data_IF_214650737378
#
_entry.id   IF_214650737378
#
_cell.length_a   1.000
_cell.length_b   1.000
_cell.length_c   1.000
_cell.angle_alpha   90.00
_cell.angle_beta   90.00
_cell.angle_gamma   90.00
#
_symmetry.space_group_name_H-M   'P 1'
#
loop_
_entity.id
_entity.type
_entity.pdbx_description
1 polymer ?
#
# COMPACT_ATOMS: atom_id res chain seq x y z
N UNK A 1 28.35 -0.35 -28.11
CA UNK A 1 27.46 -1.28 -28.77
C UNK A 1 26.66 -1.73 -28.16
N UNK A 2 25.54 -1.23 -28.60
CA UNK A 2 23.90 -1.45 -28.32
C UNK A 2 23.40 -1.17 -26.81
N UNK A 3 23.45 0.32 -26.27
CA UNK A 3 22.10 0.65 -25.15
C UNK A 3 20.89 -0.54 -25.73
N UNK A 4 20.31 -1.04 -24.89
CA UNK A 4 19.35 -1.83 -24.91
C UNK A 4 18.19 -1.01 -25.07
N UNK A 5 17.54 -0.63 -25.99
CA UNK A 5 15.83 0.33 -26.41
C UNK A 5 15.25 -0.74 -25.41
N UNK A 6 15.19 -0.18 -24.12
CA UNK A 6 13.63 -0.38 -23.54
C UNK A 6 12.85 -0.29 -24.35
N UNK A 7 11.83 -0.93 -24.35
CA UNK A 7 10.79 -1.10 -25.18
C UNK A 7 9.36 -0.95 -24.04
N UNK A 8 7.93 0.25 -24.22
CA UNK A 8 7.28 0.06 -24.27
C UNK A 8 6.08 -1.08 -23.67
N UNK A 9 5.48 -0.97 -22.31
CA UNK A 9 4.64 -2.15 -22.05
C UNK A 9 3.56 -2.24 -23.04
N UNK A 10 3.82 -3.21 -23.60
CA UNK A 10 3.21 -3.78 -25.04
C UNK A 10 2.00 -4.07 -24.42
N UNK A 11 1.50 -4.98 -23.94
CA UNK A 11 0.03 -5.65 -23.57
C UNK A 11 -0.35 -5.11 -22.02
N UNK A 12 -1.75 -5.06 -22.35
CA UNK A 12 -2.61 -4.81 -20.95
C UNK A 12 -2.09 -5.12 -19.52
N UNK A 13 -1.69 -6.53 -19.66
CA UNK A 13 -1.12 -7.06 -18.44
C UNK A 13 0.41 -6.48 -18.08
N UNK A 14 1.37 -6.46 -19.20
CA UNK A 14 2.41 -5.27 -18.64
C UNK A 14 2.23 -4.54 -17.75
N UNK A 15 1.11 -3.27 -18.38
CA UNK A 15 0.72 -2.23 -17.58
C UNK A 15 0.19 -2.68 -15.99
N UNK A 16 -0.43 -3.74 -16.34
CA UNK A 16 -1.43 -3.93 -14.65
C UNK A 16 -0.16 -4.12 -13.75
N UNK A 17 1.19 -4.84 -14.32
CA UNK A 17 1.89 -5.24 -13.36
C UNK A 17 2.81 -3.98 -12.87
N UNK A 18 2.81 -3.31 -14.23
CA UNK A 18 3.68 -1.84 -13.78
C UNK A 18 3.01 -0.93 -12.62
N UNK A 19 1.30 -0.73 -13.10
CA UNK A 19 0.91 -0.18 -11.99
C UNK A 19 0.62 -0.68 -10.71
N UNK A 20 1.19 -1.84 -10.59
CA UNK A 20 1.12 -2.48 -8.97
C UNK A 20 2.16 -2.68 -8.32
N UNK A 21 3.30 -2.43 -9.36
CA UNK A 21 4.65 -2.94 -8.89
C UNK A 21 4.62 -0.46 -8.12
N UNK A 22 4.63 0.36 -9.05
CA UNK A 22 4.56 1.51 -8.80
C UNK A 22 3.68 1.72 -7.34
N UNK A 23 2.49 1.28 -7.49
CA UNK A 23 1.77 1.50 -6.36
C UNK A 23 2.36 0.67 -4.76
N UNK A 24 2.59 -0.77 -5.36
CA UNK A 24 2.20 -1.69 -3.93
C UNK A 24 4.11 -1.86 -3.73
N UNK A 25 5.59 -1.75 -4.49
CA UNK A 25 6.26 -1.47 -4.20
C UNK A 25 6.96 0.07 -3.65
N UNK A 26 7.05 0.51 -4.61
CA UNK A 26 7.59 2.06 -4.80
C UNK A 26 6.33 3.23 -3.61
N UNK A 27 5.14 2.82 -3.83
CA UNK A 27 4.30 3.39 -2.63
C UNK A 27 3.97 2.80 -1.30
N UNK A 28 4.71 1.65 -1.07
CA UNK A 28 4.80 1.56 0.60
C UNK A 28 6.30 1.77 0.67
N UNK A 29 7.10 2.32 0.21
CA UNK A 29 8.86 2.35 0.68
C UNK A 29 8.47 3.76 0.40
N UNK A 30 7.73 4.64 0.01
CA UNK A 30 7.36 6.06 0.26
C UNK A 30 6.88 6.37 1.38
N UNK A 31 5.42 5.71 1.84
CA UNK A 31 5.13 5.56 3.00
C UNK A 31 5.66 5.07 3.77
N UNK A 32 6.64 4.13 3.97
CA UNK A 32 7.51 3.82 5.05
C UNK A 32 8.01 4.76 5.52
N UNK A 33 8.57 5.64 4.66
CA UNK A 33 9.71 6.64 4.80
C UNK A 33 9.07 8.12 5.25
N UNK A 34 7.66 8.13 4.59
CA UNK A 34 7.05 9.06 5.42
C UNK A 34 6.28 8.80 6.57
N UNK A 35 6.14 7.36 7.73
CA UNK A 35 6.13 6.99 8.27
C UNK A 35 7.18 7.27 9.84
N UNK A 36 8.63 7.24 9.41
CA UNK A 36 9.17 7.12 9.95
C UNK A 36 9.56 8.61 10.29
N UNK A 37 9.54 9.47 9.07
CA UNK A 37 9.09 10.83 9.44
C UNK A 37 8.46 11.65 10.63
N UNK A 38 7.48 11.09 10.49
CA UNK A 38 6.14 11.56 11.78
C UNK A 38 6.52 10.78 13.30
N UNK A 39 7.33 9.56 13.03
CA UNK A 39 7.21 8.70 14.02
C UNK A 39 8.47 8.73 14.84
N UNK A 40 9.60 8.84 14.22
CA UNK A 40 11.00 8.40 14.76
C UNK A 40 11.74 9.82 14.43
N UNK A 41 11.80 10.13 15.97
CA UNK A 41 12.70 10.88 16.28
C UNK A 41 14.23 10.56 17.26
N UNK A 42 14.93 11.39 17.59
CA UNK A 42 16.24 11.41 18.12
C UNK A 42 15.71 10.48 19.59
N UNK A 43 14.67 10.67 19.84
CA UNK A 43 14.57 10.53 21.43
C UNK A 43 13.34 9.33 21.47
N UNK A 44 12.83 8.59 19.80
CA UNK A 44 11.70 8.10 20.33
C UNK A 44 11.55 6.90 19.32
N UNK A 45 11.66 6.05 19.34
CA UNK A 45 11.92 4.61 18.27
C UNK A 45 10.02 4.21 17.93
N UNK A 46 9.93 3.60 16.62
CA UNK A 46 8.35 3.09 15.93
C UNK A 46 7.75 1.95 17.13
N UNK A 47 8.58 1.12 18.04
CA UNK A 47 7.84 0.83 18.67
C UNK A 47 7.66 1.28 19.82
N UNK A 48 8.17 2.33 20.66
CA UNK A 48 7.97 3.21 21.35
C UNK A 48 6.75 4.00 20.98
N UNK A 49 6.56 4.41 19.91
CA UNK A 49 5.55 5.12 19.75
C UNK A 49 4.25 4.34 19.18
N UNK A 50 4.41 3.25 18.07
CA UNK A 50 3.31 2.18 18.68
C UNK A 50 2.92 1.85 19.90
N UNK A 51 3.54 1.68 21.22
CA UNK A 51 3.32 1.36 22.48
C UNK A 51 2.76 2.30 23.13
N UNK A 52 2.95 4.10 22.78
CA UNK A 52 2.89 4.67 23.74
C UNK A 52 1.10 4.95 23.17
N UNK A 53 0.74 4.64 21.91
CA UNK A 53 -0.71 4.38 21.13
C UNK A 53 -1.12 3.63 20.67
N UNK A 54 -0.96 2.35 21.89
CA UNK A 54 -1.48 1.01 21.63
C UNK A 54 -3.01 0.97 22.72
N UNK A 55 -3.06 1.46 22.89
CA UNK A 55 -4.64 1.88 23.51
C UNK A 55 -5.82 2.26 22.54
N UNK A 56 -5.05 3.45 21.78
CA UNK A 56 -5.84 3.54 20.66
C UNK A 56 -5.85 2.70 19.38
N UNK A 57 -5.20 1.68 19.06
CA UNK A 57 -4.82 0.76 18.50
C UNK A 57 -5.64 -0.53 18.73
N UNK A 58 -5.77 -0.61 19.63
CA UNK A 58 -6.65 -2.05 20.79
C UNK A 58 -8.45 -0.98 20.46
N UNK A 59 -8.42 -0.32 20.07
CA UNK A 59 -10.01 0.22 20.00
C UNK A 59 -10.09 0.60 18.31
N UNK A 60 -9.41 0.30 17.69
CA UNK A 60 -9.72 0.18 16.36
C UNK A 60 -9.59 -1.32 15.74
N UNK A 61 -9.84 -2.08 16.19
CA UNK A 61 -10.18 -3.86 16.02
C UNK A 61 -10.69 -4.06 14.76
N UNK A 62 -11.32 -2.97 14.22
CA UNK A 62 -12.41 -2.57 12.56
C UNK A 62 -11.27 -2.65 11.71
N UNK A 63 -9.93 -2.01 11.97
CA UNK A 63 -9.31 -1.06 10.62
C UNK A 63 -7.81 -2.48 10.82
N UNK A 64 -7.58 -3.04 11.91
CA UNK A 64 -6.83 -3.91 11.75
C UNK A 64 -6.97 -5.31 12.28
N UNK A 65 -6.79 -6.36 11.56
CA UNK A 65 -6.99 -7.36 11.58
C UNK A 65 -5.31 -8.46 12.68
N UNK A 66 -5.73 -9.60 13.18
CA UNK A 66 -4.86 -10.04 13.54
C UNK A 66 -3.38 -10.02 13.15
N UNK A 67 -3.50 -10.51 12.02
CA UNK A 67 -1.87 -10.25 11.56
C UNK A 67 -1.14 -9.40 11.26
N UNK A 68 -1.92 -8.00 10.93
CA UNK A 68 -1.30 -6.67 11.19
C UNK A 68 -1.17 -6.26 12.28
N UNK A 69 -1.60 -6.99 13.41
CA UNK A 69 -1.50 -6.64 14.95
C UNK A 69 -0.32 -7.55 15.09
N UNK A 70 -0.20 -8.29 14.96
CA UNK A 70 1.32 -9.49 14.78
C UNK A 70 2.79 -9.14 14.13
N UNK A 71 2.37 -8.06 13.34
CA UNK A 71 3.20 -7.10 12.52
C UNK A 71 4.02 -6.17 13.57
N UNK A 72 2.56 -5.28 13.64
CA UNK A 72 3.24 -4.00 14.50
C UNK A 72 3.08 -4.41 16.18
N UNK A 73 3.10 -5.63 16.57
CA UNK A 73 3.37 -6.01 18.02
C UNK A 73 3.66 -7.82 18.09
N UNK A 74 5.05 -7.71 17.65
CA UNK A 74 5.34 -9.23 17.22
C UNK A 74 5.27 -10.12 18.76
N UNK A 75 4.57 -11.13 18.53
CA UNK A 75 4.39 -12.09 20.09
C UNK A 75 5.65 -12.53 20.43
N UNK A 76 7.46 -12.66 19.97
CA UNK A 76 8.12 -12.83 20.23
C UNK A 76 8.96 -11.85 21.00
N UNK A 77 8.40 -10.32 21.20
CA UNK A 77 8.95 -9.24 21.51
C UNK A 77 9.88 -8.57 20.87
N UNK A 78 10.09 -9.27 19.41
CA UNK A 78 11.24 -8.36 18.90
C UNK A 78 10.51 -7.07 17.91
N UNK A 79 11.47 -6.26 17.89
CA UNK A 79 11.15 -4.74 17.41
C UNK A 79 10.57 -5.03 16.04
N UNK A 80 9.68 -4.51 15.99
CA UNK A 80 8.44 -4.52 14.44
C UNK A 80 9.47 -3.76 13.13
N UNK A 81 9.58 -4.55 12.33
CA UNK A 81 9.64 -4.16 11.03
C UNK A 81 8.82 -3.72 9.88
N UNK A 82 9.72 -2.29 10.18
CA UNK A 82 9.00 -1.58 8.54
C UNK A 82 8.45 -1.90 7.56
N UNK A 83 9.71 -3.00 6.82
CA UNK A 83 9.53 -3.58 5.55
C UNK A 83 8.08 -4.72 5.47
N UNK A 84 7.75 -5.35 6.11
CA UNK A 84 6.35 -5.74 6.79
C UNK A 84 5.75 -4.94 6.84
N UNK A 85 5.33 -3.70 6.33
CA UNK A 85 4.41 -2.66 6.59
C UNK A 85 3.73 -2.65 4.78
N UNK A 86 2.66 -2.99 4.52
CA UNK A 86 1.86 -2.96 3.30
C UNK A 86 1.28 -1.52 3.11
N UNK A 87 1.31 -1.24 2.15
CA UNK A 87 0.39 0.47 1.56
C UNK A 87 -1.24 0.40 2.46
N UNK A 88 -1.79 -0.92 3.01
CA UNK A 88 -2.89 -0.62 3.78
C UNK A 88 -2.80 -0.09 5.44
N UNK A 89 -1.99 -1.08 5.68
CA UNK A 89 -1.69 -1.19 7.30
C UNK A 89 -0.75 0.27 7.50
N UNK A 90 -0.10 1.03 6.41
CA UNK A 90 0.78 2.07 6.34
C UNK A 90 -0.53 3.07 5.97
N UNK A 91 -1.76 3.09 5.31
CA UNK A 91 -2.78 4.18 5.01
C UNK A 91 -3.31 4.02 6.59
N UNK A 92 -3.81 2.79 6.77
CA UNK A 92 -4.69 3.02 8.23
C UNK A 92 -4.09 3.38 9.43
N UNK A 93 -2.91 2.99 9.89
CA UNK A 93 -2.11 4.05 10.36
C UNK A 93 -1.87 5.44 10.33
N UNK A 94 -1.51 5.90 9.52
CA UNK A 94 -1.86 7.18 9.17
C UNK A 94 -2.83 7.79 9.46
N UNK A 95 -4.24 7.34 8.76
CA UNK A 95 -5.44 7.99 9.41
C UNK A 95 -6.08 7.65 10.58
N UNK A 96 -5.57 6.92 11.30
CA UNK A 96 -6.09 6.86 12.94
C UNK A 96 -5.03 6.74 13.89
N UNK A 97 -3.67 6.96 13.78
CA UNK A 97 -2.54 6.22 14.80
C UNK A 97 -1.94 7.94 14.49
N UNK A 98 -1.81 8.72 13.39
CA UNK A 98 -0.60 9.88 13.09
C UNK A 98 -1.34 11.11 13.40
N UNK A 99 -1.50 11.84 14.44
CA UNK A 99 -2.38 12.65 14.45
C UNK A 99 -1.74 14.40 13.66
N UNK A 100 -0.38 14.07 13.77
CA UNK A 100 0.05 15.27 12.87
C UNK A 100 0.74 15.59 11.72
N UNK A 101 -0.43 15.04 10.60
CA UNK A 101 -0.61 14.53 9.57
C UNK A 101 -1.42 16.12 8.82
N UNK A 102 -0.66 16.68 7.94
CA UNK A 102 -1.30 17.69 7.37
C UNK A 102 -2.44 17.88 6.38
N UNK A 103 -3.51 18.40 5.76
CA UNK A 103 -4.53 18.13 5.50
C UNK A 103 -3.88 17.44 4.00
N UNK A 104 -2.77 18.02 3.77
CA UNK A 104 -2.47 17.49 2.07
C UNK A 104 -1.89 16.46 2.33
N UNK A 105 -1.66 15.89 3.08
CA UNK A 105 -0.79 14.48 3.41
C UNK A 105 -2.24 13.35 3.43
N UNK A 106 -3.11 14.10 3.98
CA UNK A 106 -4.61 13.22 4.55
C UNK A 106 -4.85 12.89 2.73
N UNK A 107 -4.84 13.77 2.17
CA UNK A 107 -5.53 14.29 0.70
C UNK A 107 -4.92 13.13 0.19
N UNK A 108 -3.42 12.95 0.12
CA UNK A 108 -2.33 12.12 -0.96
C UNK A 108 -2.86 10.94 -0.57
N UNK A 109 -2.56 10.60 0.69
CA UNK A 109 -2.88 9.14 1.38
C UNK A 109 -3.95 8.27 0.98
N UNK A 110 -5.47 9.18 1.07
CA UNK A 110 -6.28 8.55 0.74
C UNK A 110 -6.39 8.56 -1.14
N UNK A 111 -6.40 9.03 -1.70
CA UNK A 111 -5.92 9.14 -3.48
C UNK A 111 -4.94 8.05 -3.21
N UNK A 112 -4.19 7.84 -2.87
CA UNK A 112 -2.90 6.15 -2.77
C UNK A 112 -4.03 5.15 -2.73
N UNK A 113 -5.09 5.40 -1.34
CA UNK A 113 -5.42 4.33 -1.53
C UNK A 113 -7.23 3.75 -1.91
N UNK A 114 -7.76 5.10 -2.65
CA UNK A 114 -8.19 5.22 -4.09
C UNK A 114 -8.05 4.65 -5.12
N UNK A 115 -6.94 4.33 -5.59
CA UNK A 115 -5.68 3.84 -6.97
C UNK A 115 -5.60 2.89 -6.64
N UNK A 116 -5.32 1.95 -4.90
CA UNK A 116 -5.22 0.90 -4.79
C UNK A 116 -6.84 0.51 -5.17
N UNK A 117 -7.50 0.95 -4.86
CA UNK A 117 -8.50 0.08 -4.56
C UNK A 117 -9.40 0.11 -5.83
N UNK A 118 -9.32 1.09 -6.97
CA UNK A 118 -9.38 0.58 -8.31
C UNK A 118 -8.43 0.03 -9.20
N UNK A 119 -6.96 -0.13 -8.60
CA UNK A 119 -6.37 -1.27 -8.99
C UNK A 119 -7.02 -2.90 -8.75
N UNK A 120 -7.55 -3.16 -7.76
CA UNK A 120 -8.16 -4.39 -6.98
C UNK A 120 -9.13 -4.77 -8.09
N UNK A 121 -10.10 -3.76 -8.72
CA UNK A 121 -10.82 -3.82 -9.86
C UNK A 121 -10.39 -4.49 -10.73
N UNK A 122 -9.55 -4.23 -11.11
CA UNK A 122 -8.49 -5.29 -12.22
C UNK A 122 -7.93 -5.85 -11.64
N UNK A 123 -7.63 -6.85 -10.75
CA UNK A 123 -7.18 -7.64 -10.25
C UNK A 123 -7.70 -9.60 -10.64
N UNK A 124 -8.58 -9.30 -11.14
CA UNK A 124 -9.05 -10.83 -11.24
C UNK A 124 -8.96 -10.70 -12.95
N UNK A 125 -8.73 -10.11 -13.89
CA UNK A 125 -8.13 -9.59 -15.28
C UNK A 125 -6.57 -9.37 -15.57
N UNK A 126 -6.12 -8.91 -14.86
CA UNK A 126 -4.52 -8.65 -14.30
C UNK A 126 -4.45 -7.54 -15.87
N UNK A 127 -5.29 -7.19 -16.36
CA UNK A 127 -5.29 -6.49 -17.59
C UNK A 127 -6.09 -4.59 -17.03
N UNK A 128 -4.93 -3.83 -18.08
CA UNK A 128 -5.18 -2.53 -17.86
C UNK A 128 -4.99 -2.02 -19.48
N UNK A 129 -5.78 -1.26 -19.76
CA UNK A 129 -6.39 -0.57 -21.08
C UNK A 129 -4.95 0.70 -20.91
N UNK A 130 -4.25 0.91 -22.24
CA UNK A 130 -2.90 1.88 -22.10
C UNK A 130 -4.02 3.22 -21.91
N UNK A 131 -5.48 3.49 -22.16
CA UNK A 131 -5.61 4.77 -21.72
C UNK A 131 -5.42 5.12 -20.12
N UNK A 132 -6.05 3.97 -19.27
CA UNK A 132 -6.19 4.16 -17.78
C UNK A 132 -4.70 4.01 -18.09
N UNK A 133 -3.71 3.05 -17.67
CA UNK A 133 -2.30 2.75 -17.41
C UNK A 133 -1.93 4.40 -17.69
N UNK A 134 -2.20 5.33 -18.86
CA UNK A 134 -1.22 6.60 -19.03
C UNK A 134 -2.15 7.32 -17.57
N UNK A 135 -3.62 7.11 -17.41
CA UNK A 135 -4.21 7.86 -15.85
C UNK A 135 -3.55 7.58 -14.84
N UNK A 136 -3.49 5.97 -14.22
CA UNK A 136 -2.75 5.81 -13.18
C UNK A 136 -1.62 5.90 -12.59
N UNK A 137 -0.73 5.65 -13.96
CA UNK A 137 0.92 6.32 -13.97
C UNK A 137 0.87 7.70 -13.67
N UNK A 138 0.24 8.72 -14.15
CA UNK A 138 0.22 9.90 -13.52
C UNK A 138 -0.01 10.46 -12.14
N UNK A 139 -1.35 9.80 -11.80
CA UNK A 139 -1.98 10.30 -10.97
C UNK A 139 -1.33 9.76 -9.47
N UNK A 140 -1.00 8.28 -9.48
CA UNK A 140 -0.21 7.52 -8.38
C UNK A 140 1.22 7.82 -8.44
N UNK A 141 1.87 8.65 -9.34
CA UNK A 141 3.66 9.32 -9.28
C UNK A 141 3.48 10.55 -9.21
N UNK A 142 2.34 11.48 -9.69
CA UNK A 142 2.25 12.72 -8.96
C UNK A 142 1.82 12.68 -7.03
N UNK A 143 1.21 11.68 -7.47
CA UNK A 143 0.82 11.84 -5.81
C UNK A 143 2.20 10.97 -4.82
N UNK A 144 2.82 10.12 -5.46
CA UNK A 144 4.31 9.56 -4.94
C UNK A 144 5.49 10.66 -4.40
N UNK A 145 5.27 11.52 -5.72
CA UNK A 145 6.17 12.53 -5.62
C UNK A 145 5.88 13.76 -4.69
N UNK A 146 4.48 13.83 -4.51
CA UNK A 146 3.99 15.09 -3.29
C UNK A 146 4.40 14.19 -2.25
N UNK A 147 4.54 12.84 -1.78
CA UNK A 147 4.74 12.75 -0.57
C UNK A 147 6.12 12.26 -0.18
N UNK A 148 6.75 12.13 -1.23
CA UNK A 148 8.28 11.48 -0.85
C UNK A 148 8.62 13.48 -0.58
N UNK A 149 8.37 14.51 -1.48
CA UNK A 149 8.56 15.70 -1.24
C UNK A 149 8.38 16.24 0.28
N UNK A 150 6.96 15.19 0.95
CA UNK A 150 6.79 15.70 2.16
C UNK A 150 8.23 15.64 3.58
N UNK A 151 8.25 13.91 3.30
CA UNK A 151 9.61 13.61 3.81
C UNK A 151 11.23 13.93 3.84
N UNK A 152 11.51 15.25 2.61
CA UNK A 152 12.50 15.95 2.23
C UNK A 152 13.44 14.54 1.27
N UNK A 153 12.63 13.36 0.87
CA UNK A 153 13.55 12.16 0.48
C UNK A 153 13.21 12.33 -0.71
N UNK A 154 15.00 12.62 -1.94
CA UNK A 154 14.74 12.56 -2.77
C UNK A 154 15.08 11.75 -3.90
N UNK A 155 15.48 10.77 -2.98
CA UNK A 155 16.07 9.77 -3.86
C UNK A 155 14.57 8.90 -4.38
N UNK A 156 13.32 8.95 -4.15
CA UNK A 156 12.23 8.68 -4.65
C UNK A 156 11.89 9.20 -5.86
N UNK A 157 12.09 10.41 -6.13
CA UNK A 157 12.02 11.00 -6.68
C UNK A 157 12.78 11.16 -8.15
N UNK A 158 13.99 10.17 -8.13
CA UNK A 158 14.60 9.68 -9.72
C UNK A 158 14.26 8.23 -9.61
N UNK A 159 13.34 7.77 -8.66
CA UNK A 159 12.77 6.09 -9.17
C UNK A 159 11.36 6.27 -9.49
N UNK A 160 10.69 7.35 -9.11
CA UNK A 160 9.80 7.29 -9.69
C UNK A 160 9.45 7.57 -10.93
N UNK A 161 10.18 9.30 -11.21
CA UNK A 161 10.16 9.45 -12.54
C UNK A 161 10.84 8.45 -13.42
N UNK A 162 12.01 7.98 -12.78
CA UNK A 162 11.98 6.68 -13.59
C UNK A 162 11.29 5.81 -14.09
N UNK A 163 10.40 5.16 -13.19
CA UNK A 163 9.43 4.26 -13.41
C UNK A 163 8.28 4.82 -14.10
N UNK A 164 8.28 6.01 -13.87
CA UNK A 164 7.20 6.88 -15.06
C UNK A 164 7.11 7.00 -16.28
N UNK A 165 9.12 7.96 -16.63
CA UNK A 165 9.60 7.76 -17.79
C UNK A 165 9.70 6.70 -18.82
N UNK A 166 10.40 5.70 -17.82
CA UNK A 166 10.12 4.23 -18.04
C UNK A 166 8.83 3.84 -18.35
N UNK A 167 8.22 3.69 -19.66
CA UNK A 167 7.19 2.93 -20.05
C UNK A 167 8.12 1.82 -20.28
N UNK A 168 8.87 1.00 -19.17
CA UNK A 168 10.18 0.62 -19.65
C UNK A 168 10.76 -0.67 -18.71
N UNK A 169 9.39 -1.46 -18.20
CA UNK A 169 9.80 -2.83 -17.41
C UNK A 169 10.65 -3.43 -17.99
N UNK A 170 11.91 -3.71 -18.05
CA UNK A 170 13.16 -4.62 -17.88
C UNK A 170 12.43 -6.08 -17.54
N UNK A 171 12.55 -6.82 -18.88
CA UNK A 171 11.45 -8.51 -18.11
C UNK A 171 11.78 -8.46 -17.37
N UNK A 172 10.49 -8.99 -16.56
CA UNK A 172 10.67 -9.84 -15.10
C UNK A 172 11.01 -11.08 -15.49
N UNK A 173 12.10 -11.31 -14.14
CA UNK A 173 12.85 -12.59 -14.44
C UNK A 173 12.01 -13.82 -15.36
N UNK A 174 12.12 -14.82 -15.97
CA UNK A 174 11.24 -15.99 -16.24
C UNK A 174 11.22 -17.04 -15.04
N UNK A 175 11.19 -16.64 -14.28
CA UNK A 175 10.80 -17.41 -12.82
C UNK A 175 9.97 -17.31 -12.74
N UNK A 176 8.29 -17.90 -13.40
CA UNK A 176 6.84 -17.99 -12.91
C UNK A 176 6.26 -16.73 -12.39
N UNK A 177 5.66 -16.07 -13.68
CA UNK A 177 5.07 -15.10 -13.16
C UNK A 177 4.00 -14.94 -12.20
N UNK A 178 3.52 -16.80 -12.26
CA UNK A 178 2.53 -17.17 -11.38
C UNK A 178 3.40 -17.15 -9.64
N UNK A 179 4.48 -17.31 -9.51
CA UNK A 179 4.50 -17.32 -8.42
C UNK A 179 4.66 -15.92 -7.53
N UNK A 180 5.14 -14.70 -8.27
CA UNK A 180 5.16 -13.50 -7.93
C UNK A 180 3.42 -12.72 -8.14
N UNK A 181 3.08 -13.21 -9.03
CA UNK A 181 1.36 -13.26 -8.81
C UNK A 181 0.70 -13.87 -7.55
N UNK A 182 0.95 -15.47 -7.21
CA UNK A 182 0.65 -15.78 -6.21
C UNK A 182 0.77 -15.11 -4.73
N UNK A 183 2.39 -14.51 -4.61
CA UNK A 183 2.73 -13.74 -3.26
C UNK A 183 1.74 -12.71 -3.08
N UNK A 184 2.10 -11.63 -4.85
CA UNK A 184 0.49 -10.55 -4.64
C UNK A 184 -0.94 -10.95 -4.70
N UNK A 185 -0.94 -11.83 -5.02
CA UNK A 185 -2.65 -12.23 -4.72
C UNK A 185 -2.67 -12.74 -3.53
N UNK A 186 -1.75 -13.71 -2.67
CA UNK A 186 -2.13 -14.16 -1.66
C UNK A 186 -1.86 -12.72 -0.34
N UNK A 187 -0.94 -11.71 -0.61
CA UNK A 187 -1.01 -10.57 -0.23
C UNK A 187 -2.32 -9.42 -0.20
N UNK A 188 -2.97 -9.72 -1.52
CA UNK A 188 -4.15 -9.08 -1.59
C UNK A 188 -5.27 -9.69 -1.12
N UNK A 189 -5.15 -11.08 -0.81
CA UNK A 189 -6.51 -12.50 -0.08
C UNK A 189 -6.63 -12.10 0.99
N UNK A 190 -5.46 -11.28 2.30
CA UNK A 190 -5.52 -10.48 2.83
C UNK A 190 -6.82 -9.63 3.32
N UNK A 191 -6.82 -8.84 1.77
CA UNK A 191 -7.90 -7.47 1.72
C UNK A 191 -9.41 -8.70 1.55
N UNK A 192 -9.24 -9.44 0.91
CA UNK A 192 -10.37 -10.27 0.72
C UNK A 192 -10.78 -10.83 2.23
N UNK A 193 -10.22 -11.27 2.45
CA UNK A 193 -10.38 -11.70 4.22
C UNK A 193 -10.97 -10.90 4.58
N UNK A 194 -10.36 -9.59 5.06
CA UNK A 194 -10.87 -8.50 5.89
C UNK A 194 -12.11 -8.18 5.31
N UNK A 195 -12.18 -8.31 3.61
CA UNK A 195 -14.04 -7.96 3.39
C UNK A 195 -14.58 -8.93 3.35
N UNK A 196 -14.60 -10.00 3.12
CA UNK A 196 -15.24 -11.21 3.57
C UNK A 196 -15.44 -11.68 5.66
N UNK A 197 -14.55 -10.98 6.25
CA UNK A 197 -14.95 -11.08 7.76
C UNK A 197 -15.84 -10.08 8.06
N UNK A 198 -16.19 -8.41 7.30
CA UNK A 198 -17.03 -7.22 7.41
C UNK A 198 -18.05 -7.74 6.82
N UNK A 199 -18.17 -8.55 5.77
CA UNK A 199 -19.26 -9.06 5.33
C UNK A 199 -20.11 -10.18 6.49
N UNK A 200 -19.66 -10.87 7.01
CA UNK A 200 -19.83 -11.90 8.29
C UNK A 200 -20.67 -11.22 9.18
N UNK A 201 -19.66 -10.22 9.70
CA UNK A 201 -20.24 -9.24 11.16
C UNK A 201 -21.35 -8.46 10.41
N UNK A 202 -21.43 -8.20 9.71
CA UNK A 202 -23.00 -7.04 8.94
C UNK A 202 -24.11 -8.13 8.99
N UNK A 203 -23.82 -9.38 8.51
CA UNK A 203 -24.97 -10.36 8.25
C UNK A 203 -25.21 -10.48 10.04
N UNK A 204 -24.48 -11.11 11.02
CA UNK A 204 -24.60 -11.44 12.01
C UNK A 204 -25.50 -10.63 12.90
N UNK A 205 -25.50 -9.05 12.33
CA UNK A 205 -25.56 -7.68 12.77
C UNK A 205 -27.24 -7.56 12.66
N UNK A 206 -27.64 -7.93 11.51
CA UNK A 206 -29.13 -8.24 11.09
C UNK A 206 -29.79 -9.04 11.60
N UNK A 207 -29.16 -10.48 12.05
CA UNK A 207 -29.73 -11.12 12.28
C UNK A 207 -30.20 -11.01 13.81
N UNK A 208 -29.17 -10.15 14.67
CA UNK A 208 -29.37 -10.01 15.99
C UNK A 208 -30.47 -9.36 16.10
N UNK A 209 -30.84 -7.77 14.93
CA UNK A 209 -31.46 -7.06 14.86
C UNK A 209 -33.31 -7.45 14.93
N UNK A 210 -32.77 -9.11 13.88
CA UNK A 210 -34.24 -9.33 13.24
C UNK A 210 -34.95 -10.25 14.71
N UNK A 211 -34.00 -10.85 15.64
CA UNK A 211 -34.14 -11.36 16.68
C UNK A 211 -34.47 -11.08 17.94
N UNK A 212 -34.53 -9.63 17.85
CA UNK A 212 -34.85 -8.40 19.36
C UNK A 212 -36.14 -7.93 19.06
N UNK A 213 -36.92 -7.91 17.67
CA UNK A 213 -38.66 -7.40 17.53
C UNK A 213 -39.19 -8.48 17.68
#
# INVERSE_FOLDING_TARGET
>A
SAAAMLSAPTSDTDRFMCIAHLLVDVGSRVLRQLLRHHTVTSTCTLDQYLAKHRNTINSLKRFFNQSQMDIMFPPNGVSTDLDNYDITLLSAIFQNIVPTLSQQEKDMIKRLREERNKLYGHANSCQISANDFQTYCKDISLTLTGLSQQCGDTAFEAEILHETQCTQISAIPAGSNLDILNIWCGRMQNVEGVLQDMRVRLQALEAREMSSG
#
